data_IF_316310456588
#
_entry.id   IF_316310456588
#
_cell.length_a   1.000
_cell.length_b   1.000
_cell.length_c   1.000
_cell.angle_alpha   90.00
_cell.angle_beta   90.00
_cell.angle_gamma   90.00
#
_symmetry.space_group_name_H-M   'P 1'
#
loop_
_entity.id
_entity.type
_entity.pdbx_description
1 polymer ?
#
# COMPACT_ATOMS: atom_id res chain seq x y z
N UNK A 1 -3.43 1.21 -23.11
CA UNK A 1 -2.72 1.66 -21.99
C UNK A 1 -3.49 1.12 -20.32
N UNK A 2 -3.11 0.48 -19.99
CA UNK A 2 -3.55 0.09 -18.59
C UNK A 2 -2.96 0.55 -17.34
N UNK A 3 -4.23 1.25 -16.43
CA UNK A 3 -3.90 2.24 -15.63
C UNK A 3 -3.86 1.69 -14.15
N UNK A 4 -2.99 1.24 -13.24
CA UNK A 4 -3.70 0.11 -12.45
C UNK A 4 -2.93 1.49 -11.14
N UNK A 5 -3.82 0.92 -10.03
CA UNK A 5 -3.24 1.18 -8.61
C UNK A 5 -2.63 -0.15 -7.59
N UNK A 6 -1.43 0.28 -6.81
CA UNK A 6 -0.93 -0.91 -6.32
C UNK A 6 -0.83 0.19 -4.91
N UNK A 7 -1.57 -0.57 -3.71
CA UNK A 7 -1.43 -0.36 -2.25
C UNK A 7 -0.42 -1.25 -1.77
N UNK A 8 0.35 -0.99 -0.38
CA UNK A 8 0.87 -1.60 0.04
C UNK A 8 1.19 -1.39 1.40
N UNK A 9 0.85 -1.90 2.44
CA UNK A 9 0.70 -1.97 3.62
C UNK A 9 1.47 -2.84 4.48
N UNK A 10 1.50 -2.30 5.63
CA UNK A 10 2.63 -3.54 6.58
C UNK A 10 1.79 -4.61 7.14
N UNK A 11 2.18 -5.51 6.84
CA UNK A 11 1.19 -6.87 7.75
C UNK A 11 1.09 -6.56 9.06
N UNK A 12 -0.15 -7.35 9.37
CA UNK A 12 -0.89 -7.46 11.21
C UNK A 12 0.38 -7.98 11.28
N UNK A 13 0.95 -7.56 13.05
CA UNK A 13 1.92 -8.08 13.64
C UNK A 13 2.79 -6.90 14.00
N UNK A 14 3.00 -6.66 12.00
CA UNK A 14 4.51 -6.07 12.21
C UNK A 14 4.59 -4.28 12.81
N UNK A 15 5.17 -4.29 13.31
CA UNK A 15 5.47 -2.98 14.16
C UNK A 15 5.47 -1.60 12.95
N UNK A 16 4.37 -0.30 12.84
CA UNK A 16 4.49 0.95 11.89
C UNK A 16 4.68 1.67 12.78
N UNK A 17 6.12 2.29 13.12
CA UNK A 17 6.45 3.28 14.38
C UNK A 17 6.05 4.78 13.18
N UNK A 18 5.83 4.68 12.19
CA UNK A 18 5.22 5.93 11.44
C UNK A 18 3.75 6.40 11.82
N UNK A 19 3.09 5.13 11.69
CA UNK A 19 1.67 5.15 12.23
C UNK A 19 1.04 5.45 13.67
N UNK A 20 2.33 4.81 14.38
CA UNK A 20 2.40 5.36 15.74
C UNK A 20 2.60 6.53 16.28
N UNK A 21 3.33 7.31 15.44
CA UNK A 21 3.87 8.48 15.55
C UNK A 21 2.65 9.47 14.94
N UNK A 22 1.83 9.03 14.00
CA UNK A 22 0.69 9.38 13.84
C UNK A 22 -0.04 9.73 14.49
N UNK A 23 -0.45 8.48 15.52
CA UNK A 23 -1.86 8.40 16.57
C UNK A 23 -1.07 9.71 17.42
N UNK A 24 0.13 9.54 17.84
CA UNK A 24 0.38 10.60 19.00
C UNK A 24 -0.05 11.63 18.90
N UNK A 25 0.56 11.99 17.24
CA UNK A 25 0.35 13.78 17.33
C UNK A 25 -1.43 13.77 16.82
N UNK A 26 -2.17 13.15 16.36
CA UNK A 26 -3.14 13.26 16.56
C UNK A 26 -3.50 14.06 18.16
N UNK A 27 -3.17 12.76 18.74
CA UNK A 27 -4.00 12.63 20.43
C UNK A 27 -3.28 13.98 20.43
N UNK A 28 -2.28 14.85 20.55
CA UNK A 28 -1.84 15.96 20.68
C UNK A 28 -2.20 17.23 20.50
N UNK A 29 -2.86 16.85 19.20
CA UNK A 29 -3.44 17.91 18.33
C UNK A 29 -5.57 18.21 19.07
N UNK A 30 -5.32 17.14 20.24
CA UNK A 30 -7.14 16.93 20.84
C UNK A 30 -7.96 15.90 19.82
N UNK A 31 -7.44 15.22 18.98
CA UNK A 31 -8.41 14.31 18.16
C UNK A 31 -8.63 13.17 19.31
N UNK A 32 -9.93 12.65 19.74
CA UNK A 32 -9.99 11.84 20.30
C UNK A 32 -10.77 10.72 19.68
N UNK A 33 -10.55 9.03 20.17
CA UNK A 33 -11.19 8.12 19.55
C UNK A 33 -10.46 7.70 18.69
N UNK A 34 -8.87 7.79 18.70
CA UNK A 34 -8.11 7.25 17.72
C UNK A 34 -7.70 5.81 17.92
N UNK A 35 -7.89 4.70 17.24
CA UNK A 35 -7.70 3.50 18.21
C UNK A 35 -6.73 2.84 17.43
N UNK A 36 -6.68 3.31 15.99
CA UNK A 36 -4.62 2.65 15.58
C UNK A 36 -4.92 3.67 13.94
N UNK A 37 -3.49 4.08 13.80
CA UNK A 37 -3.39 4.29 12.26
C UNK A 37 -2.20 3.59 11.61
N UNK A 38 -2.39 3.25 11.05
CA UNK A 38 -1.35 2.70 9.96
C UNK A 38 -1.12 3.37 8.47
N UNK A 39 0.01 3.17 8.59
CA UNK A 39 0.47 4.04 7.17
C UNK A 39 0.85 3.00 5.83
N UNK A 40 0.46 3.57 4.55
CA UNK A 40 0.99 2.49 3.63
C UNK A 40 1.48 3.59 2.28
N UNK A 41 1.70 2.97 1.28
CA UNK A 41 2.03 3.73 0.15
C UNK A 41 1.06 3.18 -0.50
N UNK A 42 1.40 4.42 -1.97
CA UNK A 42 -0.14 3.57 -3.22
C UNK A 42 1.08 3.92 -4.31
N UNK A 43 0.80 3.31 -5.43
CA UNK A 43 1.80 3.32 -6.72
C UNK A 43 0.29 3.42 -7.67
N UNK A 44 0.82 4.38 -8.35
CA UNK A 44 0.08 4.40 -9.57
C UNK A 44 0.95 4.33 -10.73
N UNK A 45 0.30 3.32 -11.18
CA UNK A 45 1.40 2.26 -12.46
C UNK A 45 0.46 2.43 -14.14
N UNK A 46 1.22 2.95 -15.30
CA UNK A 46 0.66 2.78 -16.41
C UNK A 46 1.60 1.98 -17.16
N UNK A 47 0.82 0.88 -17.73
CA UNK A 47 1.32 -0.40 -18.71
C UNK A 47 1.05 0.23 -20.02
N UNK A 48 1.88 -0.34 -20.80
CA UNK A 48 1.56 -0.57 -21.96
C UNK A 48 1.32 -1.93 -22.20
N UNK A 49 -0.06 -2.48 -23.09
CA UNK A 49 0.06 -3.81 -23.67
C UNK A 49 -1.47 -3.88 -23.18
N UNK A 50 -1.77 -5.35 -22.85
CA UNK A 50 -3.53 -5.19 -23.01
C UNK A 50 -3.59 -5.71 -21.00
N UNK A 51 -5.23 -5.50 -20.41
CA UNK A 51 -5.81 -5.66 -19.00
C UNK A 51 -5.41 -7.59 -18.97
N UNK A 52 -5.44 -8.10 -19.99
CA UNK A 52 -5.50 -9.50 -19.88
C UNK A 52 -4.04 -10.07 -19.19
N UNK A 53 -3.00 -8.77 -19.56
CA UNK A 53 -1.62 -9.71 -18.97
C UNK A 53 -0.88 -8.48 -17.50
N UNK A 54 -1.76 -7.81 -17.05
CA UNK A 54 -1.49 -6.87 -16.42
C UNK A 54 -1.80 -6.93 -15.22
N UNK A 55 -2.31 -8.09 -14.52
CA UNK A 55 -2.61 -8.78 -13.06
C UNK A 55 -1.08 -8.98 -13.04
N UNK A 56 -1.13 -10.14 -13.61
CA UNK A 56 0.37 -11.07 -13.73
C UNK A 56 1.56 -10.00 -13.54
N UNK A 57 1.68 -9.41 -14.38
CA UNK A 57 2.79 -7.98 -14.72
C UNK A 57 2.90 -7.15 -13.26
N UNK A 58 1.76 -6.62 -12.90
CA UNK A 58 1.93 -6.04 -11.75
C UNK A 58 1.86 -6.75 -10.17
N UNK A 59 1.47 -8.22 -10.62
CA UNK A 59 1.92 -9.01 -8.92
C UNK A 59 3.29 -9.14 -9.10
N UNK A 60 3.93 -9.62 -10.47
CA UNK A 60 5.84 -9.88 -10.35
C UNK A 60 6.18 -8.32 -10.21
N UNK A 61 5.68 -7.59 -10.16
CA UNK A 61 6.86 -6.17 -10.03
C UNK A 61 6.26 -5.76 -8.77
N UNK A 62 5.31 -6.28 -7.74
CA UNK A 62 5.21 -6.38 -6.13
C UNK A 62 6.28 -6.99 -5.82
N UNK A 63 6.72 -8.36 -6.33
CA UNK A 63 7.28 -9.63 -5.40
C UNK A 63 8.38 -9.01 -5.59
N UNK A 64 8.93 -8.32 -6.58
CA UNK A 64 10.04 -8.39 -7.10
C UNK A 64 10.80 -6.49 -6.35
N UNK A 65 10.06 -5.82 -6.52
CA UNK A 65 10.77 -4.31 -5.96
C UNK A 65 9.68 -3.90 -5.48
N UNK A 66 8.26 -3.57 -5.40
CA UNK A 66 7.10 -2.77 -4.89
C UNK A 66 6.61 -3.12 -3.91
N UNK A 67 6.75 -4.39 -3.37
CA UNK A 67 6.47 -4.51 -1.98
C UNK A 67 7.57 -5.21 -0.98
N UNK A 68 7.72 -4.69 -0.06
CA UNK A 68 8.53 -6.41 0.64
C UNK A 68 7.59 -7.42 1.46
N UNK A 69 7.46 -8.69 0.98
CA UNK A 69 6.55 -9.55 0.81
C UNK A 69 6.55 -9.90 2.29
N UNK A 70 7.68 -10.34 2.64
CA UNK A 70 8.12 -10.54 3.92
C UNK A 70 7.68 -9.86 4.97
N UNK A 71 7.50 -8.73 5.19
CA UNK A 71 6.73 -7.55 6.17
C UNK A 71 5.84 -7.12 5.64
N UNK A 72 5.32 -7.07 4.01
CA UNK A 72 4.78 -6.07 3.90
C UNK A 72 3.23 -6.63 2.53
N UNK A 73 2.08 -6.61 3.00
CA UNK A 73 0.75 -7.02 1.83
C UNK A 73 0.32 -5.74 0.77
N UNK A 74 0.04 -6.23 -0.64
CA UNK A 74 0.09 -5.47 -1.39
C UNK A 74 -1.37 -5.65 -2.16
N UNK A 75 -2.20 -4.90 -2.58
CA UNK A 75 -3.28 -4.90 -3.73
C UNK A 75 -3.35 -4.01 -5.17
N UNK A 76 -3.14 -5.14 -5.84
CA UNK A 76 -3.70 -4.33 -7.26
C UNK A 76 -4.95 -4.36 -7.93
N UNK A 77 -5.27 -2.94 -8.19
CA UNK A 77 -6.78 -2.12 -8.64
C UNK A 77 -6.26 -2.09 -9.92
N UNK A 78 -7.19 -2.79 -11.12
CA UNK A 78 -6.84 -2.25 -12.47
C UNK A 78 -8.12 -0.89 -12.28
N UNK A 79 -7.88 0.43 -12.80
CA UNK A 79 -8.53 1.60 -12.46
C UNK A 79 -9.04 1.80 -14.28
N UNK A 80 -8.31 1.40 -15.37
CA UNK A 80 -8.81 1.89 -16.46
C UNK A 80 -8.04 0.68 -18.02
#
# INVERSE_FOLDING_TARGET
MTKARVTVTLKNGVLDPQGKAIEGGLASLGFDGIESVRQGKVFDVELSGSKADADKTLADMCEKLLANTVIEDYAVEIVE
#
